data_IF_670958990705
#
_entry.id   IF_670958990705
#
_cell.length_a   1.000
_cell.length_b   1.000
_cell.length_c   1.000
_cell.angle_alpha   90.00
_cell.angle_beta   90.00
_cell.angle_gamma   90.00
#
_symmetry.space_group_name_H-M   'P 1'
#
loop_
_entity.id
_entity.type
_entity.pdbx_description
1 polymer ?
#
# COMPACT_ATOMS: atom_id res chain seq x y z
N UNK A 1 18.31 3.86 -8.85
CA UNK A 1 17.10 5.13 -9.40
C UNK A 1 15.99 4.37 -10.25
N UNK A 2 14.89 4.52 -9.86
CA UNK A 2 13.82 3.59 -10.51
C UNK A 2 13.43 4.37 -11.50
N UNK A 3 13.17 4.26 -12.60
CA UNK A 3 12.79 5.64 -13.29
C UNK A 3 10.82 5.25 -13.72
N UNK A 4 10.45 6.00 -13.39
CA UNK A 4 9.24 5.33 -13.09
C UNK A 4 8.42 6.59 -13.82
N UNK A 5 7.51 5.80 -14.79
CA UNK A 5 6.86 6.57 -16.00
C UNK A 5 5.27 6.87 -15.96
N UNK A 6 4.90 7.16 -14.18
CA UNK A 6 3.59 7.69 -14.11
C UNK A 6 2.92 8.01 -12.29
N UNK A 7 2.21 8.23 -12.28
CA UNK A 7 1.65 9.03 -11.04
C UNK A 7 1.57 7.72 -10.26
N UNK A 8 0.66 6.60 -11.09
CA UNK A 8 0.33 5.38 -10.59
C UNK A 8 0.77 4.08 -10.84
N UNK A 9 2.38 4.27 -10.83
CA UNK A 9 3.15 3.13 -11.18
C UNK A 9 3.52 2.07 -9.46
N UNK A 10 4.06 3.49 -8.45
CA UNK A 10 4.42 2.45 -6.89
C UNK A 10 3.33 3.34 -6.14
N UNK A 11 2.66 2.48 -5.11
CA UNK A 11 2.06 2.85 -4.17
C UNK A 11 2.64 2.39 -2.87
N UNK A 12 3.65 2.86 -1.79
CA UNK A 12 3.71 2.73 -0.54
C UNK A 12 2.50 2.80 0.64
N UNK A 13 2.78 1.55 1.12
CA UNK A 13 1.46 1.58 1.89
C UNK A 13 2.48 1.13 3.30
N UNK A 14 2.26 2.14 4.43
CA UNK A 14 2.70 2.28 5.48
C UNK A 14 2.08 2.04 6.70
N UNK A 15 2.46 2.09 8.21
CA UNK A 15 1.41 1.34 9.18
C UNK A 15 2.62 1.57 10.69
N UNK A 16 1.90 3.16 10.70
CA UNK A 16 2.61 4.00 11.92
C UNK A 16 2.69 3.75 13.27
N UNK A 17 2.97 3.11 14.26
CA UNK A 17 2.38 2.30 15.53
C UNK A 17 2.99 3.08 16.65
N UNK A 18 3.81 3.92 16.57
CA UNK A 18 4.37 5.02 17.64
C UNK A 18 3.18 5.40 18.73
N UNK A 19 2.33 5.48 18.40
CA UNK A 19 0.46 5.98 18.98
C UNK A 19 -0.21 5.01 19.34
N UNK A 20 0.36 3.52 19.21
CA UNK A 20 -0.29 2.69 19.40
C UNK A 20 -0.45 2.02 20.93
N UNK A 21 0.60 2.52 21.98
CA UNK A 21 0.12 2.84 23.39
C UNK A 21 -0.89 3.74 23.34
N UNK A 22 -1.04 4.43 22.75
CA UNK A 22 -2.32 5.80 23.17
C UNK A 22 -3.68 5.31 22.64
N UNK A 23 -3.51 3.70 22.27
CA UNK A 23 -4.57 3.40 21.35
C UNK A 23 -5.74 4.18 19.90
N UNK A 24 -3.99 4.74 19.07
CA UNK A 24 -4.21 5.46 17.67
C UNK A 24 -3.02 4.59 16.76
N UNK A 25 -3.65 3.92 16.15
CA UNK A 25 -2.78 2.99 14.81
C UNK A 25 -2.76 4.27 13.95
N UNK A 26 -1.68 4.97 13.08
CA UNK A 26 -2.08 5.50 11.99
C UNK A 26 -1.75 4.93 10.58
N UNK A 27 -2.66 4.70 9.71
CA UNK A 27 -1.92 4.03 8.87
C UNK A 27 -2.23 5.14 7.41
N UNK A 28 -1.17 4.89 6.46
CA UNK A 28 -1.31 5.67 5.37
C UNK A 28 -0.68 5.39 4.25
N UNK A 29 -0.55 6.13 3.24
CA UNK A 29 -0.19 5.73 1.23
C UNK A 29 0.46 6.93 1.33
N UNK A 30 1.14 6.76 0.41
CA UNK A 30 2.23 7.62 -0.44
C UNK A 30 2.14 6.92 -2.55
N UNK A 31 2.55 8.30 -3.18
CA UNK A 31 2.74 7.71 -4.15
C UNK A 31 4.30 7.64 -4.47
N UNK A 32 5.11 6.84 -4.61
CA UNK A 32 5.89 6.54 -4.98
C UNK A 32 6.96 7.86 -5.74
N UNK A 33 6.01 8.09 -6.58
CA UNK A 33 6.88 9.00 -7.72
C UNK A 33 6.24 10.31 -7.68
N UNK A 34 5.17 10.87 -6.87
CA UNK A 34 4.88 12.37 -6.91
C UNK A 34 4.82 12.77 -4.98
N UNK A 35 5.34 11.59 -4.34
CA UNK A 35 5.20 11.75 -2.80
C UNK A 35 4.35 12.25 -1.86
N UNK A 36 2.91 12.02 -2.80
CA UNK A 36 1.73 12.85 -2.05
C UNK A 36 1.12 11.64 -1.48
N UNK A 37 0.80 12.62 -0.05
CA UNK A 37 -0.02 11.40 0.49
C UNK A 37 -1.58 10.80 -0.43
N UNK A 38 -1.85 9.25 -0.42
CA UNK A 38 -2.99 9.22 -1.13
C UNK A 38 -3.87 9.02 0.19
N UNK A 39 -3.71 8.73 1.00
CA UNK A 39 -4.94 8.29 2.75
C UNK A 39 -3.48 8.60 3.98
N UNK A 40 -4.32 8.58 4.65
CA UNK A 40 -4.11 9.04 6.29
C UNK A 40 -5.15 8.69 7.01
N UNK A 41 -5.21 7.78 7.56
CA UNK A 41 -6.95 7.07 8.48
C UNK A 41 -5.82 6.58 9.96
N UNK A 42 -6.92 7.33 10.72
CA UNK A 42 -6.08 6.62 11.91
C UNK A 42 -7.46 5.48 12.48
N UNK A 43 -6.92 4.64 12.97
CA UNK A 43 -7.59 3.18 13.84
C UNK A 43 -7.54 3.22 15.22
N UNK A 44 -8.54 2.54 15.61
CA UNK A 44 -8.45 2.43 17.20
C UNK A 44 -7.48 0.78 17.15
N UNK A 45 -7.34 0.09 16.00
CA UNK A 45 -6.62 -1.23 16.28
C UNK A 45 -5.83 -0.92 14.94
N UNK A 46 -4.49 -1.66 15.30
CA UNK A 46 -3.90 -2.47 13.52
C UNK A 46 -4.31 -4.28 13.32
N UNK A 47 -4.79 -4.48 14.11
CA UNK A 47 -4.55 -6.17 14.28
C UNK A 47 -6.21 -6.57 13.33
N UNK A 48 -6.80 -5.75 12.65
CA UNK A 48 -7.53 -6.40 11.73
C UNK A 48 -6.92 -5.94 9.89
N UNK A 49 -6.86 -7.13 9.68
CA UNK A 49 -6.39 -6.87 8.41
C UNK A 49 -7.69 -5.97 7.15
N UNK A 50 -8.26 -6.13 7.28
CA UNK A 50 -10.23 -5.70 6.75
C UNK A 50 -10.05 -4.34 6.84
N UNK A 51 -9.53 -3.40 8.30
CA UNK A 51 -9.80 -1.99 7.97
C UNK A 51 -8.37 -1.63 7.25
N UNK A 52 -7.46 -2.08 7.52
CA UNK A 52 -6.33 -1.67 6.41
C UNK A 52 -6.76 -1.89 4.68
N UNK A 53 -7.32 -3.14 4.40
CA UNK A 53 -7.54 -3.27 3.66
C UNK A 53 -8.94 -2.62 2.46
N UNK A 54 -10.00 -1.96 3.64
CA UNK A 54 -11.15 -1.13 3.22
C UNK A 54 -10.34 0.32 2.92
N UNK A 55 -9.42 0.98 3.36
CA UNK A 55 -8.54 1.86 2.73
C UNK A 55 -8.13 2.17 1.31
N UNK A 56 -7.69 0.63 1.50
CA UNK A 56 -6.84 0.51 -0.04
C UNK A 56 -8.33 0.45 -1.02
N UNK A 57 -9.17 -0.08 -1.02
CA UNK A 57 -10.33 -0.32 -2.15
C UNK A 57 -10.95 1.08 -2.24
N UNK A 58 -11.27 1.80 -1.23
CA UNK A 58 -11.80 3.18 -1.39
C UNK A 58 -10.75 3.61 -2.13
N UNK A 59 -9.52 3.64 -1.82
CA UNK A 59 -8.21 4.40 -2.63
C UNK A 59 -8.48 3.83 -4.33
N UNK A 60 -8.51 2.60 -4.74
CA UNK A 60 -8.85 1.88 -5.71
C UNK A 60 -9.96 2.81 -6.29
N UNK A 61 -11.27 2.64 -6.21
CA UNK A 61 -12.75 3.32 -6.23
C UNK A 61 -11.76 5.15 -6.87
N UNK A 62 -11.59 5.17 -5.88
CA UNK A 62 -11.22 7.22 -6.18
C UNK A 62 -10.76 7.10 -7.07
N UNK A 63 -9.17 6.34 -7.82
CA UNK A 63 -8.51 6.24 -9.02
C UNK A 63 -9.39 4.93 -10.42
N UNK A 64 -10.44 4.79 -9.58
CA UNK A 64 -10.75 3.63 -10.55
C UNK A 64 -10.15 2.84 -11.80
N UNK A 65 -9.52 2.58 -10.86
CA UNK A 65 -7.99 1.69 -11.38
C UNK A 65 -7.65 0.72 -10.37
N UNK A 66 -6.03 0.01 -10.95
CA UNK A 66 -5.43 -0.87 -9.83
C UNK A 66 -3.90 -0.12 -10.34
N UNK A 67 -3.14 0.67 -9.48
CA UNK A 67 -1.65 0.44 -9.20
C UNK A 67 -1.19 -0.61 -9.77
N UNK A 68 0.03 0.43 -10.60
CA UNK A 68 0.78 -1.00 -11.42
C UNK A 68 1.50 -2.33 -9.99
N UNK A 69 2.02 -1.41 -9.00
CA UNK A 69 2.77 -2.13 -8.03
C UNK A 69 2.53 -1.20 -6.43
N UNK A 70 2.16 -2.16 -5.90
CA UNK A 70 2.13 -1.95 -4.20
C UNK A 70 3.58 -2.10 -3.68
N UNK A 71 4.16 -2.04 -2.72
CA UNK A 71 5.00 -1.95 -1.82
C UNK A 71 4.47 -1.64 0.01
N UNK A 72 4.47 -2.63 0.04
CA UNK A 72 3.88 -3.24 1.76
C UNK A 72 4.91 -3.67 2.92
N UNK A 73 4.98 -3.35 4.19
CA UNK A 73 5.42 -4.13 5.07
C UNK A 73 5.19 -5.35 5.04
N UNK A 74 6.03 -6.07 5.17
CA UNK A 74 5.94 -7.56 5.63
C UNK A 74 4.96 -7.93 7.02
N UNK A 75 4.00 -6.76 7.50
CA UNK A 75 3.28 -7.20 8.32
C UNK A 75 1.85 -8.27 7.98
N UNK A 76 1.26 -8.64 9.01
CA UNK A 76 0.10 -9.54 8.97
C UNK A 76 -1.17 -8.64 8.74
N UNK A 77 -1.14 -7.15 9.18
CA UNK A 77 -1.81 -6.27 8.49
C UNK A 77 -2.20 -5.83 7.21
N UNK A 78 -1.39 -6.35 6.12
CA UNK A 78 -1.06 -5.94 5.00
C UNK A 78 -1.49 -7.26 3.70
N UNK A 79 -1.80 -8.37 4.41
CA UNK A 79 -2.40 -10.03 3.85
C UNK A 79 -3.38 -9.37 3.17
N UNK A 80 -4.72 -8.67 3.27
CA UNK A 80 -5.58 -8.31 2.23
C UNK A 80 -4.96 -7.34 1.00
N UNK A 81 -4.64 -6.46 1.10
CA UNK A 81 -4.26 -5.59 0.15
C UNK A 81 -3.02 -6.27 -0.84
N UNK A 82 -2.55 -7.15 -0.24
CA UNK A 82 -1.62 -7.92 -1.24
C UNK A 82 -2.53 -9.09 -2.10
N UNK A 83 -3.50 -9.56 -1.63
CA UNK A 83 -4.70 -10.34 -2.51
C UNK A 83 -5.33 -9.56 -3.03
N UNK A 84 -6.23 -8.60 -2.63
CA UNK A 84 -6.66 -7.64 -3.57
C UNK A 84 -5.95 -7.27 -4.75
N UNK A 85 -4.26 -6.65 -4.70
CA UNK A 85 -3.40 -6.14 -5.32
C UNK A 85 -3.56 -7.17 -6.41
N UNK A 86 -3.09 -8.66 -6.14
CA UNK A 86 -2.96 -9.32 -7.42
C UNK A 86 -3.84 -9.53 -7.88
N UNK A 87 -5.42 -9.71 -7.29
CA UNK A 87 -5.92 -10.56 -8.05
C UNK A 87 -6.77 -9.10 -9.04
N UNK A 88 -6.74 -7.81 -8.94
CA UNK A 88 -6.93 -6.99 -9.59
C UNK A 88 -6.22 -7.10 -10.96
N UNK A 89 -4.98 -7.08 -10.71
CA UNK A 89 -3.87 -7.34 -11.51
C UNK A 89 -3.32 -8.48 -12.04
N UNK A 90 -4.58 -9.67 -12.00
CA UNK A 90 -4.06 -10.96 -12.57
C UNK A 90 -3.94 -11.03 -14.17
N UNK A 91 -5.10 -10.25 -14.90
CA UNK A 91 -5.10 -10.18 -16.68
C UNK A 91 -4.62 -9.18 -16.70
N UNK A 92 -3.67 -8.61 -16.53
CA UNK A 92 -2.49 -7.37 -17.10
C UNK A 92 -1.60 -8.27 -17.59
N UNK A 93 -1.11 -7.02 -18.57
CA UNK A 93 -0.17 -7.46 -20.11
C UNK A 93 0.92 -6.76 -19.45
N UNK A 94 1.42 -6.71 -18.79
CA UNK A 94 2.80 -6.10 -18.22
C UNK A 94 3.52 -7.00 -16.91
N UNK A 95 5.07 -6.43 -16.77
CA UNK A 95 5.85 -7.58 -16.08
C UNK A 95 5.72 -7.14 -14.64
N UNK A 96 4.85 -6.46 -14.38
CA UNK A 96 4.40 -6.29 -12.73
C UNK A 96 3.13 -6.96 -12.83
N UNK A 97 1.66 -7.81 -13.16
CA UNK A 97 0.74 -8.05 -13.30
C UNK A 97 0.84 -9.75 -12.54
N UNK A 98 -0.07 -9.73 -11.61
CA UNK A 98 -0.63 -10.79 -10.69
C UNK A 98 0.78 -10.62 -9.59
N UNK A 99 1.25 -11.78 -9.53
CA UNK A 99 2.06 -12.04 -7.74
C UNK A 99 3.26 -10.75 -7.74
N UNK A 100 3.55 -10.40 -9.19
CA UNK A 100 4.61 -9.38 -9.34
C UNK A 100 3.80 -7.65 -8.93
N UNK A 101 3.19 -7.73 -8.85
CA UNK A 101 2.49 -6.34 -8.84
C UNK A 101 2.76 -6.25 -7.01
N UNK A 102 3.05 -6.71 -6.27
CA UNK A 102 3.43 -6.38 -4.81
C UNK A 102 4.56 -6.57 -4.69
N UNK A 103 5.10 -5.82 -4.25
CA UNK A 103 6.65 -5.27 -3.06
C UNK A 103 6.73 -6.09 -1.53
N UNK A 104 7.25 -6.62 -1.20
CA UNK A 104 7.33 -6.70 0.16
C UNK A 104 8.72 -6.03 0.67
N UNK A 105 8.64 -5.56 1.38
CA UNK A 105 10.18 -4.54 2.02
C UNK A 105 9.95 -4.46 3.50
N UNK A 106 11.38 -4.80 3.83
CA UNK A 106 11.48 -4.49 5.51
C UNK A 106 11.66 -2.98 5.84
N UNK A 107 10.81 -2.38 6.89
CA UNK A 107 10.34 -1.34 7.38
C UNK A 107 12.12 -0.03 7.18
N UNK A 108 13.53 -0.86 7.27
CA UNK A 108 14.78 -0.03 7.60
C UNK A 108 14.72 -0.02 5.63
N UNK A 109 14.03 0.13 4.68
CA UNK A 109 14.40 0.62 3.63
C UNK A 109 12.99 1.21 2.59
N UNK A 110 12.09 1.64 4.04
CA UNK A 110 11.22 3.16 3.88
C UNK A 110 11.03 4.36 3.80
N UNK A 111 12.42 4.82 4.38
CA UNK A 111 12.98 5.09 4.74
C UNK A 111 14.90 5.57 4.51
N UNK A 112 14.36 6.66 3.44
CA UNK A 112 16.64 7.48 2.83
C UNK A 112 16.36 6.41 1.69
N UNK A 113 17.00 7.03 0.80
CA UNK A 113 17.46 8.20 0.08
C UNK A 113 17.53 8.52 -1.45
#
# INVERSE_FOLDING_TARGET
MYLNNGSNYLVHVDGYDKLKPFGFAIHGAMCGFSRRILWLKVARTNNDPSVVASYFLKYLEEINSAPRCVRIDAGTENVYIEDIQKSFRWYHNDDMCGEKSVIKGRSMCNQVQ
#
